data_IF_462505531957
#
_entry.id   IF_462505531957
#
_cell.length_a   1.000
_cell.length_b   1.000
_cell.length_c   1.000
_cell.angle_alpha   90.00
_cell.angle_beta   90.00
_cell.angle_gamma   90.00
#
_symmetry.space_group_name_H-M   'P 1'
#
loop_
_entity.id
_entity.type
_entity.pdbx_description
1 polymer ?
#
# COMPACT_ATOMS: atom_id res chain seq x y z
N UNK A 1 -6.93 4.07 1.80
CA UNK A 1 -5.76 3.07 1.48
C UNK A 1 -5.40 2.27 1.58
N UNK A 2 -4.92 1.19 0.59
CA UNK A 2 -4.09 -0.37 0.96
C UNK A 2 -3.17 -0.14 1.49
N UNK A 3 -2.83 -0.91 2.40
CA UNK A 3 -1.23 -1.37 3.07
C UNK A 3 -0.25 -1.67 2.04
N UNK A 4 1.06 -0.87 2.51
CA UNK A 4 2.30 -0.93 1.79
C UNK A 4 2.45 -2.07 1.02
N UNK A 5 2.82 -2.84 2.37
CA UNK A 5 2.98 -4.45 1.76
C UNK A 5 2.02 -5.06 0.64
N UNK A 6 0.63 -4.81 0.82
CA UNK A 6 -0.29 -5.55 -0.57
C UNK A 6 0.08 -4.81 -1.36
N UNK A 7 0.17 -3.65 -1.16
CA UNK A 7 0.37 -2.70 -3.05
C UNK A 7 1.99 -3.19 -3.71
N UNK A 8 2.83 -3.23 -2.53
CA UNK A 8 4.33 -3.81 -2.87
C UNK A 8 3.83 -5.23 -3.86
N UNK A 9 3.40 -6.20 -3.25
CA UNK A 9 3.36 -7.56 -3.62
C UNK A 9 2.69 -8.04 -4.84
N UNK A 10 1.60 -6.56 -5.12
CA UNK A 10 0.83 -6.54 -6.07
C UNK A 10 1.33 -5.99 -7.66
N UNK A 11 2.12 -4.75 -7.23
CA UNK A 11 3.21 -4.53 -8.04
C UNK A 11 4.03 -5.42 -8.87
N UNK A 12 5.19 -5.88 -8.01
CA UNK A 12 6.01 -6.92 -7.95
C UNK A 12 4.85 -8.50 -9.03
N UNK A 13 4.35 -8.57 -8.76
CA UNK A 13 3.32 -9.69 -9.21
C UNK A 13 2.86 -9.44 -10.66
N UNK A 14 2.34 -8.30 -11.00
CA UNK A 14 2.48 -7.55 -12.07
C UNK A 14 3.38 -7.17 -13.37
N UNK A 15 4.76 -7.04 -12.61
CA UNK A 15 5.94 -6.61 -13.61
C UNK A 15 6.55 -8.29 -13.74
N UNK A 16 6.68 -9.01 -12.84
CA UNK A 16 6.80 -10.86 -12.88
C UNK A 16 5.76 -10.89 -14.37
N UNK A 17 4.76 -11.02 -14.20
CA UNK A 17 3.92 -11.16 -15.13
C UNK A 17 3.40 -11.04 -16.19
N UNK A 18 4.14 -9.57 -16.77
CA UNK A 18 3.93 -8.81 -17.98
C UNK A 18 5.49 -8.54 -18.45
N UNK A 19 6.79 -8.30 -17.69
CA UNK A 19 7.88 -7.49 -17.92
C UNK A 19 8.52 -9.33 -18.12
N UNK A 20 8.83 -9.22 -17.14
CA UNK A 20 10.34 -10.81 -16.49
C UNK A 20 9.68 -12.00 -17.29
N UNK A 21 8.47 -12.76 -16.59
CA UNK A 21 8.25 -14.15 -17.38
C UNK A 21 8.66 -13.90 -19.13
N UNK A 22 8.21 -12.85 -19.83
CA UNK A 22 8.40 -12.75 -21.02
C UNK A 22 9.78 -12.73 -21.79
N UNK A 23 10.45 -11.83 -20.60
CA UNK A 23 12.10 -11.42 -20.67
C UNK A 23 12.73 -12.96 -20.11
N UNK A 24 12.35 -13.78 -19.36
CA UNK A 24 12.68 -15.60 -18.80
C UNK A 24 12.57 -16.18 -20.08
N UNK A 25 11.80 -16.25 -20.98
CA UNK A 25 11.21 -16.72 -22.21
C UNK A 25 12.38 -16.67 -23.28
N UNK A 26 12.35 -15.76 -23.71
CA UNK A 26 13.36 -15.11 -24.36
C UNK A 26 14.80 -14.97 -24.39
N UNK A 27 15.24 -15.17 -22.84
CA UNK A 27 16.69 -15.06 -22.41
C UNK A 27 17.17 -16.60 -21.94
N UNK A 28 16.05 -17.19 -22.11
CA UNK A 28 16.34 -18.89 -22.44
C UNK A 28 15.91 -19.06 -20.62
N UNK A 29 16.03 -18.30 -19.69
CA UNK A 29 16.25 -18.84 -18.65
C UNK A 29 17.66 -18.06 -17.76
N UNK A 30 18.43 -16.83 -18.68
CA UNK A 30 19.80 -16.56 -18.09
C UNK A 30 19.29 -15.76 -16.91
N UNK A 31 20.73 -15.90 -15.79
CA UNK A 31 20.96 -15.07 -14.19
C UNK A 31 20.70 -14.29 -14.65
N UNK A 32 20.63 -12.57 -15.46
CA UNK A 32 20.70 -11.77 -15.52
C UNK A 32 18.45 -11.38 -14.87
N UNK A 33 18.00 -12.07 -15.46
CA UNK A 33 16.55 -11.87 -15.03
C UNK A 33 16.42 -12.60 -13.43
N UNK A 34 16.88 -13.08 -12.98
CA UNK A 34 16.67 -13.39 -11.72
C UNK A 34 17.02 -12.32 -11.06
N UNK A 35 18.33 -11.65 -11.29
CA UNK A 35 18.77 -10.36 -10.47
C UNK A 35 18.22 -8.97 -11.14
N UNK A 36 17.25 -9.14 -11.89
CA UNK A 36 16.13 -8.28 -12.24
C UNK A 36 14.92 -8.10 -10.96
N UNK A 37 14.99 -9.72 -11.29
CA UNK A 37 13.40 -9.45 -10.19
C UNK A 37 14.12 -9.66 -8.71
N UNK A 38 15.17 -9.35 -8.11
CA UNK A 38 15.55 -8.44 -7.19
C UNK A 38 15.01 -7.02 -7.24
N UNK A 39 15.85 -6.50 -8.29
CA UNK A 39 16.17 -5.29 -8.33
C UNK A 39 14.63 -4.96 -8.25
N UNK A 40 13.59 -5.45 -9.07
CA UNK A 40 12.12 -4.97 -9.17
C UNK A 40 11.38 -5.05 -7.61
N UNK A 41 11.70 -5.56 -6.90
CA UNK A 41 11.22 -5.86 -5.34
C UNK A 41 11.84 -4.85 -4.81
N UNK A 42 12.69 -4.49 -5.13
CA UNK A 42 13.38 -3.25 -4.46
C UNK A 42 12.70 -1.71 -4.81
N UNK A 43 12.56 -2.09 -5.83
CA UNK A 43 12.19 -0.91 -6.39
C UNK A 43 10.56 -0.68 -6.34
N UNK A 44 10.12 -1.69 -6.72
CA UNK A 44 8.58 -1.85 -6.23
C UNK A 44 8.30 -1.33 -5.07
N UNK A 45 8.41 -1.74 -3.55
CA UNK A 45 8.57 -1.01 -2.14
C UNK A 45 8.93 0.86 -2.30
N UNK A 46 10.14 1.11 -3.01
CA UNK A 46 9.95 2.53 -2.96
C UNK A 46 8.71 3.24 -4.08
N UNK A 47 8.28 2.48 -5.20
CA UNK A 47 6.89 3.12 -5.68
C UNK A 47 5.74 3.04 -4.97
N UNK A 48 5.41 2.02 -4.09
CA UNK A 48 4.85 2.29 -3.91
C UNK A 48 4.51 2.86 -1.97
N UNK A 49 5.97 3.19 -2.09
CA UNK A 49 5.89 4.58 -1.04
C UNK A 49 5.41 5.96 -1.57
N UNK A 50 5.99 6.24 -2.67
CA UNK A 50 5.41 7.52 -3.22
C UNK A 50 4.17 7.41 -3.29
N UNK A 51 3.48 6.26 -4.07
CA UNK A 51 2.17 6.39 -4.18
C UNK A 51 1.81 6.59 -3.51
N UNK A 52 2.18 6.30 -2.19
CA UNK A 52 1.05 6.38 -0.55
C UNK A 52 1.63 7.79 -0.13
N UNK A 53 2.47 8.31 -0.56
CA UNK A 53 3.37 9.35 0.23
C UNK A 53 2.30 10.96 -0.33
N UNK A 54 1.98 11.57 0.85
CA UNK A 54 1.39 13.12 0.92
C UNK A 54 1.19 14.06 -0.45
N UNK A 55 2.46 14.15 -1.05
CA UNK A 55 1.99 14.83 -2.39
C UNK A 55 1.37 14.06 -3.10
N UNK A 56 0.38 14.24 -3.98
CA UNK A 56 -0.72 14.09 -4.81
C UNK A 56 -0.31 14.05 -5.89
N UNK A 57 0.63 15.12 -6.38
CA UNK A 57 1.18 14.87 -8.07
C UNK A 57 2.18 14.09 -8.03
N UNK A 58 3.31 13.72 -7.06
CA UNK A 58 4.43 13.02 -6.96
C UNK A 58 3.66 11.65 -7.09
N UNK A 59 2.63 11.54 -6.07
CA UNK A 59 1.76 10.08 -5.99
C UNK A 59 1.35 9.86 -7.33
N UNK A 60 0.52 10.43 -8.00
CA UNK A 60 0.13 10.41 -9.17
C UNK A 60 0.83 10.35 -10.54
N UNK A 61 2.39 11.34 -10.59
CA UNK A 61 2.99 10.82 -11.63
C UNK A 61 3.62 9.43 -11.43
N UNK A 62 3.90 8.74 -10.49
CA UNK A 62 4.30 7.53 -9.86
C UNK A 62 3.42 6.46 -10.32
N UNK A 63 2.18 6.63 -10.43
CA UNK A 63 0.76 5.70 -10.81
C UNK A 63 0.92 5.90 -12.31
N UNK A 64 0.84 6.98 -12.58
CA UNK A 64 0.84 7.33 -14.61
C UNK A 64 1.38 6.42 -14.96
N UNK A 65 2.85 6.46 -14.50
CA UNK A 65 4.34 6.23 -15.36
C UNK A 65 4.05 4.61 -15.08
N UNK A 66 3.67 3.84 -14.09
CA UNK A 66 3.66 2.30 -13.57
C UNK A 66 2.75 1.78 -14.64
N UNK A 67 1.47 2.64 -14.86
CA UNK A 67 -0.01 2.06 -15.24
C UNK A 67 0.75 2.00 -17.51
N UNK A 68 0.79 3.18 -17.71
CA UNK A 68 1.88 3.28 -19.06
C UNK A 68 2.80 2.09 -19.36
N UNK A 69 3.71 1.95 -18.70
CA UNK A 69 4.87 0.70 -18.59
C UNK A 69 3.88 -0.67 -18.24
N UNK A 70 2.82 -0.56 -17.66
CA UNK A 70 2.31 -2.37 -17.74
C UNK A 70 0.84 -2.58 -18.51
N UNK A 71 0.98 -1.67 -18.94
CA UNK A 71 -0.53 -1.82 -20.33
C UNK A 71 -0.14 -0.88 -21.26
N UNK A 72 1.35 -1.29 -22.29
CA UNK A 72 1.54 -0.74 -23.10
C UNK A 72 0.42 -1.29 -24.28
N UNK A 73 0.35 -0.18 -24.96
CA UNK A 73 -0.78 -0.42 -26.37
C UNK A 73 -1.17 1.01 -26.66
N UNK A 74 -1.90 1.01 -28.01
CA UNK A 74 -2.39 1.94 -28.53
C UNK A 74 -4.25 2.09 -28.31
N UNK A 75 -4.21 1.47 -27.30
CA UNK A 75 -6.06 0.90 -26.96
C UNK A 75 -5.86 1.41 -25.37
N UNK A 76 -7.00 2.19 -25.20
CA UNK A 76 -7.35 2.85 -24.32
C UNK A 76 -7.71 1.65 -23.28
N UNK A 77 -6.59 2.28 -21.48
CA UNK A 77 -6.69 1.77 -20.38
C UNK A 77 -8.11 1.16 -19.66
N UNK A 78 -8.66 -0.50 -20.20
CA UNK A 78 -9.61 -0.22 -19.96
C UNK A 78 -9.77 -1.60 -19.40
N UNK A 79 -9.28 -1.69 -18.20
CA UNK A 79 -9.15 -3.28 -17.00
C UNK A 79 -10.39 -3.47 -16.83
N UNK A 80 -10.36 -4.95 -16.57
CA UNK A 80 -12.02 -5.18 -16.60
C UNK A 80 -12.06 -4.70 -14.64
N UNK A 81 -13.32 -4.90 -14.48
CA UNK A 81 -14.18 -4.47 -13.30
C UNK A 81 -13.47 -4.86 -11.66
N UNK A 82 -13.27 -5.73 -11.46
CA UNK A 82 -12.74 -6.43 -10.66
C UNK A 82 -11.04 -5.95 -10.39
N UNK A 83 -10.35 -5.32 -11.30
CA UNK A 83 -8.96 -5.26 -11.79
C UNK A 83 -9.44 -3.72 -10.08
N UNK A 84 -10.50 -3.06 -10.63
CA UNK A 84 -10.53 -1.53 -9.50
C UNK A 84 -10.37 -2.11 -7.86
N UNK A 85 -10.32 -3.04 -7.89
CA UNK A 85 -10.31 -3.68 -6.28
C UNK A 85 -9.08 -3.86 -5.65
N UNK A 86 -8.88 -4.18 -6.64
CA UNK A 86 -6.88 -4.86 -6.09
C UNK A 86 -6.34 -3.40 -5.72
N UNK A 87 -5.11 -3.69 -4.71
CA UNK A 87 -4.60 -2.55 -4.10
C UNK A 87 -4.12 -1.40 -4.86
N UNK A 88 -3.57 -1.80 -6.33
CA UNK A 88 -3.38 -0.71 -7.35
C UNK A 88 -4.21 0.01 -7.55
N UNK A 89 -5.15 -0.82 -8.42
CA UNK A 89 -6.83 -0.39 -8.87
C UNK A 89 -7.47 0.52 -7.92
N UNK A 90 -7.05 0.72 -6.72
CA UNK A 90 -7.58 1.38 -5.64
C UNK A 90 -6.60 2.67 -5.80
N UNK A 91 -5.61 2.07 -5.41
CA UNK A 91 -4.33 4.03 -5.34
C UNK A 91 -4.81 4.59 -6.96
N UNK A 92 -4.69 4.06 -8.04
CA UNK A 92 -5.08 4.66 -8.86
C UNK A 92 -6.03 5.42 -9.09
N UNK A 93 -7.35 4.71 -9.01
CA UNK A 93 -8.74 5.37 -8.64
C UNK A 93 -9.15 6.79 -7.68
N UNK A 94 -8.00 6.86 -6.70
CA UNK A 94 -7.66 7.77 -5.50
C UNK A 94 -6.52 8.70 -6.14
N UNK A 95 -5.86 8.75 -6.16
CA UNK A 95 -4.85 9.47 -7.08
C UNK A 95 -5.28 10.29 -8.33
N UNK A 96 -5.25 9.51 -9.40
CA UNK A 96 -5.55 9.62 -10.79
C UNK A 96 -7.23 9.66 -11.42
N UNK A 97 -7.99 8.73 -10.62
CA UNK A 97 -9.10 8.61 -11.16
C UNK A 97 -9.30 7.41 -12.71
N UNK A 98 -9.95 7.52 -13.39
CA UNK A 98 -10.05 6.78 -14.44
C UNK A 98 -8.56 7.05 -15.25
N UNK A 99 -7.59 6.75 -15.73
CA UNK A 99 -6.40 7.44 -16.38
C UNK A 99 -6.43 7.74 -18.04
N UNK A 100 -7.41 6.87 -18.71
CA UNK A 100 -7.40 7.41 -19.76
C UNK A 100 -9.07 7.55 -20.26
N UNK A 101 -10.05 8.43 -19.11
CA UNK A 101 -11.17 8.38 -19.59
C UNK A 101 -11.44 9.53 -18.80
N UNK A 102 -12.48 10.66 -18.95
CA UNK A 102 -12.92 11.95 -18.97
C UNK A 102 -14.36 11.26 -18.32
N UNK A 103 -14.83 10.30 -18.66
CA UNK A 103 -16.01 9.68 -17.98
C UNK A 103 -15.97 8.44 -18.08
N UNK A 104 -16.99 7.70 -16.77
CA UNK A 104 -16.80 6.08 -16.86
C UNK A 104 -18.01 5.70 -16.65
N UNK A 105 -18.63 4.45 -16.88
CA UNK A 105 -19.80 4.11 -16.44
C UNK A 105 -19.99 3.49 -15.06
N UNK A 106 -21.40 4.07 -14.77
CA UNK A 106 -21.48 3.51 -13.52
C UNK A 106 -21.20 2.49 -12.62
N UNK A 107 -21.11 0.91 -13.65
CA UNK A 107 -20.57 0.30 -13.04
C UNK A 107 -18.66 -0.07 -12.53
N UNK A 108 -18.13 0.90 -13.41
CA UNK A 108 -16.59 1.37 -13.55
C UNK A 108 -16.28 2.05 -11.96
N UNK A 109 -17.45 2.89 -12.16
CA UNK A 109 -16.84 3.99 -10.98
C UNK A 109 -17.51 3.24 -9.73
N UNK A 110 -18.30 2.18 -9.77
CA UNK A 110 -19.00 1.53 -8.74
C UNK A 110 -17.68 0.50 -7.96
N UNK A 111 -16.92 -0.16 -9.00
CA UNK A 111 -15.87 -0.74 -8.67
C UNK A 111 -14.71 -0.12 -8.64
N UNK A 112 -14.51 1.40 -8.61
CA UNK A 112 -13.43 2.45 -8.21
C UNK A 112 -13.58 2.79 -6.66
N UNK A 113 -15.20 2.92 -6.49
CA UNK A 113 -15.65 3.08 -5.14
C UNK A 113 -15.58 2.43 -4.27
N UNK A 114 -15.62 0.80 -4.63
CA UNK A 114 -16.23 -0.12 -4.02
C UNK A 114 -17.30 -0.40 -3.20
N UNK A 115 -18.23 -0.16 -4.11
CA UNK A 115 -19.60 0.06 -4.17
C UNK A 115 -20.42 -0.63 -4.90
N UNK A 116 -21.55 -0.82 -4.80
CA UNK A 116 -22.31 -1.33 -5.96
C UNK A 116 -22.56 -0.50 -7.33
N UNK A 117 -23.16 -0.82 -8.29
CA UNK A 117 -23.74 0.43 -9.39
C UNK A 117 -24.77 1.23 -9.34
N UNK A 118 -25.74 0.09 -8.55
CA UNK A 118 -26.75 0.34 -7.73
C UNK A 118 -26.77 1.93 -6.40
N UNK A 119 -25.13 1.83 -6.20
CA UNK A 119 -24.98 2.98 -4.98
C UNK A 119 -24.93 3.93 -5.65
N UNK A 120 -24.01 3.77 -6.70
CA UNK A 120 -23.29 4.83 -7.42
C UNK A 120 -24.74 5.71 -8.14
N UNK A 121 -25.83 4.93 -8.94
CA UNK A 121 -26.67 5.77 -9.18
C UNK A 121 -27.50 6.87 -8.07
N UNK A 122 -27.69 5.89 -6.97
CA UNK A 122 -28.31 6.43 -6.25
C UNK A 122 -27.90 7.86 -5.56
N UNK A 123 -26.28 7.81 -5.36
CA UNK A 123 -25.88 9.17 -5.30
C UNK A 123 -25.44 9.75 -6.21
N UNK A 124 -25.39 10.29 -7.65
CA UNK A 124 -26.20 10.92 -9.45
C UNK A 124 -27.12 11.55 -8.53
N UNK A 125 -28.29 10.53 -8.12
CA UNK A 125 -29.89 11.08 -8.36
C UNK A 125 -30.09 11.62 -7.07
N UNK A 126 -29.20 11.78 -5.83
CA UNK A 126 -28.83 12.32 -4.87
C UNK A 126 -28.32 14.35 -4.69
N UNK A 127 -27.74 14.37 -6.08
CA UNK A 127 -26.98 15.18 -6.35
C UNK A 127 -25.44 14.89 -5.29
N UNK A 128 -24.91 13.56 -5.27
CA UNK A 128 -23.98 13.38 -4.27
C UNK A 128 -22.80 13.07 -5.40
N UNK A 129 -23.24 12.74 -6.41
CA UNK A 129 -22.16 12.66 -7.71
C UNK A 129 -22.84 13.68 -8.57
N UNK A 130 -21.55 14.15 -9.43
CA UNK A 130 -22.36 14.66 -11.18
C UNK A 130 -22.62 13.74 -12.25
N UNK A 131 -23.19 14.15 -12.76
CA UNK A 131 -23.66 12.93 -14.00
C UNK A 131 -23.17 13.78 -15.27
N UNK A 132 -22.21 12.89 -16.03
CA UNK A 132 -21.60 13.20 -16.98
C UNK A 132 -22.70 13.36 -18.56
N UNK A 133 -22.89 14.19 -19.46
CA UNK A 133 -23.64 14.40 -20.25
C UNK A 133 -24.00 13.05 -21.19
N UNK A 134 -22.51 12.17 -21.25
CA UNK A 134 -22.72 10.86 -22.26
C UNK A 134 -23.31 9.65 -20.96
N UNK A 135 -24.21 10.17 -20.07
CA UNK A 135 -25.15 9.16 -18.98
C UNK A 135 -23.95 8.76 -17.88
N UNK A 136 -22.85 8.76 -18.24
CA UNK A 136 -21.68 8.04 -17.01
C UNK A 136 -21.73 9.38 -15.63
N UNK A 137 -20.42 9.41 -15.21
CA UNK A 137 -20.09 9.74 -13.99
C UNK A 137 -18.42 10.23 -14.61
N UNK A 138 -18.31 11.73 -14.51
CA UNK A 138 -16.75 12.03 -14.50
C UNK A 138 -15.87 11.47 -13.57
N UNK A 139 -14.93 10.95 -14.22
CA UNK A 139 -13.21 10.82 -13.51
C UNK A 139 -13.23 11.36 -12.65
N UNK A 140 -12.90 12.60 -12.35
CA UNK A 140 -12.49 13.26 -11.66
C UNK A 140 -13.57 13.46 -10.50
N UNK A 141 -14.86 13.42 -10.59
CA UNK A 141 -15.52 13.74 -9.55
C UNK A 141 -15.63 11.97 -8.21
N UNK A 142 -15.15 10.67 -8.58
CA UNK A 142 -15.19 9.32 -8.52
C UNK A 142 -13.68 9.74 -7.60
N UNK A 143 -12.60 10.14 -8.42
CA UNK A 143 -11.43 10.66 -7.07
C UNK A 143 -11.25 11.84 -6.35
N UNK A 144 -12.14 12.49 -6.48
CA UNK A 144 -12.46 13.33 -5.50
C UNK A 144 -13.65 13.11 -4.29
N UNK A 145 -14.44 12.15 -4.60
CA UNK A 145 -14.92 11.44 -3.75
C UNK A 145 -14.08 10.85 -2.95
N UNK A 146 -13.32 9.29 -3.73
CA UNK A 146 -12.42 8.60 -2.88
C UNK A 146 -11.80 9.58 -1.50
N UNK A 147 -10.73 10.81 -2.16
CA UNK A 147 -10.36 11.37 -1.44
C UNK A 147 -10.44 12.05 -0.14
N UNK A 148 -11.65 12.91 -0.47
CA UNK A 148 -12.80 13.25 1.04
C UNK A 148 -13.40 11.76 1.96
N UNK A 149 -13.50 10.76 1.13
CA UNK A 149 -13.47 9.52 2.51
C UNK A 149 -11.97 9.10 3.28
N UNK A 150 -10.96 9.07 2.54
CA UNK A 150 -9.73 8.96 2.95
C UNK A 150 -9.19 9.95 3.35
N UNK A 151 -9.71 11.38 3.81
CA UNK A 151 -9.43 12.33 4.47
C UNK A 151 -10.34 11.86 6.22
N UNK A 152 -11.59 11.86 5.84
CA UNK A 152 -12.37 11.60 6.98
C UNK A 152 -11.93 10.05 7.81
N UNK A 153 -11.31 9.39 7.20
CA UNK A 153 -10.77 8.12 8.22
C UNK A 153 -9.42 8.01 8.82
N UNK A 154 -8.87 9.09 8.39
CA UNK A 154 -7.68 9.88 9.12
C UNK A 154 -7.60 9.88 10.45
N UNK A 155 -7.48 9.65 11.70
CA UNK A 155 -7.56 9.81 13.04
C UNK A 155 -7.41 11.18 13.13
N UNK A 156 -8.43 12.10 13.30
CA UNK A 156 -8.05 13.86 13.32
C UNK A 156 -7.10 13.96 14.76
N UNK A 157 -6.08 14.20 14.65
CA UNK A 157 -5.24 14.83 15.43
C UNK A 157 -5.36 15.50 16.56
N UNK A 158 -6.47 16.55 16.61
CA UNK A 158 -6.91 17.64 16.74
C UNK A 158 -8.07 17.73 17.94
N UNK A 159 -9.03 16.53 18.21
CA UNK A 159 -10.02 17.14 19.19
C UNK A 159 -9.98 16.24 20.48
N UNK A 160 -8.54 15.82 21.03
CA UNK A 160 -8.54 15.38 22.25
C UNK A 160 -8.01 16.25 23.28
N UNK A 161 -7.75 17.47 22.97
CA UNK A 161 -7.43 18.23 24.43
C UNK A 161 -8.54 19.23 25.31
N UNK A 162 -9.89 18.81 24.48
CA UNK A 162 -10.80 19.81 25.53
C UNK A 162 -11.66 19.00 26.66
N UNK A 163 -11.72 17.56 26.41
CA UNK A 163 -12.33 16.52 27.62
C UNK A 163 -11.43 16.08 29.18
N UNK A 164 -10.04 16.82 28.83
CA UNK A 164 -9.09 16.51 29.65
C UNK A 164 -8.94 18.40 31.23
N UNK A 165 -9.64 18.94 30.68
CA UNK A 165 -10.01 20.03 31.52
C UNK A 165 -11.15 19.53 32.54
N UNK A 166 -11.70 19.05 32.45
CA UNK A 166 -13.00 19.18 32.98
C UNK A 166 -12.63 17.95 34.49
N UNK A 167 -11.40 16.77 33.79
CA UNK A 167 -11.31 15.97 35.39
C UNK A 167 -10.19 16.81 36.39
N UNK A 168 -9.29 17.52 35.50
CA UNK A 168 -8.21 18.50 36.59
C UNK A 168 -9.15 19.70 37.40
N UNK A 169 -10.36 19.59 37.28
CA UNK A 169 -10.82 21.04 38.42
C UNK A 169 -11.34 20.16 39.54
N UNK A 170 -11.69 19.25 39.39
CA UNK A 170 -12.03 18.09 40.33
C UNK A 170 -11.75 17.62 41.29
N UNK A 171 -10.31 17.21 40.66
CA UNK A 171 -9.07 16.20 41.66
C UNK A 171 -8.46 17.36 42.04
N UNK A 172 -8.69 18.89 41.89
CA UNK A 172 -7.72 19.78 43.08
C UNK A 172 -8.54 20.12 44.34
N UNK A 173 -9.71 19.52 44.47
CA UNK A 173 -10.55 19.86 45.70
C UNK A 173 -10.33 18.40 47.28
N UNK A 174 -9.58 17.33 46.58
CA UNK A 174 -9.77 16.66 47.33
C UNK A 174 -8.19 16.62 48.35
N UNK A 175 -7.06 17.34 48.07
CA UNK A 175 -5.81 17.48 48.27
C UNK A 175 -5.63 18.26 49.78
N UNK A 176 -6.61 18.82 50.26
CA UNK A 176 -6.21 19.55 51.21
C UNK A 176 -6.58 19.27 52.94
N UNK A 177 -6.23 17.86 52.96
CA UNK A 177 -6.85 16.84 54.29
C UNK A 177 -6.36 15.76 54.47
N UNK A 178 -4.73 15.43 54.34
CA UNK A 178 -4.14 14.77 55.05
C UNK A 178 -2.49 15.26 55.06
N UNK A 179 -2.21 15.42 56.28
CA UNK A 179 -0.59 15.97 56.12
C UNK A 179 -0.10 15.32 57.80
N UNK A 180 0.77 14.69 57.48
CA UNK A 180 1.39 13.99 59.23
C UNK A 180 1.70 12.48 58.76
N UNK A 181 2.77 12.03 57.87
CA UNK A 181 3.95 11.63 58.96
C UNK A 181 4.13 10.88 59.73
N UNK A 182 4.77 9.92 59.31
CA UNK A 182 5.64 8.87 60.18
C UNK A 182 6.67 8.28 59.22
N UNK A 183 7.68 7.98 60.15
CA UNK A 183 8.97 7.96 59.21
C UNK A 183 9.69 6.27 59.23
N UNK A 184 10.84 6.74 58.01
CA UNK A 184 11.54 5.32 58.41
C UNK A 184 11.91 4.72 56.91
N UNK A 185 12.73 5.09 56.30
CA UNK A 185 14.26 4.48 56.25
C UNK A 185 14.61 3.16 56.06
N UNK A 186 15.06 2.80 55.34
CA UNK A 186 16.03 1.12 54.81
C UNK A 186 16.46 1.10 53.58
N UNK A 187 18.08 1.38 53.47
CA UNK A 187 18.92 1.46 52.10
C UNK A 187 19.71 -0.47 52.02
N UNK A 188 20.32 0.07 51.24
CA UNK A 188 21.14 -1.74 50.41
C UNK A 188 20.16 -2.18 49.44
N UNK A 189 21.01 -2.54 48.35
CA UNK A 189 22.26 -2.87 47.60
C UNK A 189 22.31 -4.01 46.66
N UNK A 190 23.83 -4.06 45.92
CA UNK A 190 24.13 -4.69 44.83
C UNK A 190 23.32 -4.92 43.30
N UNK A 191 24.71 -4.74 42.70
CA UNK A 191 25.52 -5.11 42.54
C UNK A 191 25.20 -6.13 41.60
N UNK A 192 26.57 -6.68 40.33
CA UNK A 192 26.62 -7.97 40.26
C UNK A 192 25.35 -8.61 38.85
N UNK A 193 26.11 -9.22 37.60
CA UNK A 193 27.24 -9.52 36.91
C UNK A 193 27.52 -10.31 35.29
N UNK A 194 27.65 -9.68 34.54
CA UNK A 194 28.40 -10.59 34.09
C UNK A 194 27.92 -11.60 32.98
N UNK A 195 28.27 -11.29 31.72
CA UNK A 195 28.89 -12.16 30.41
C UNK A 195 28.35 -13.41 30.34
N UNK A 196 28.30 -13.76 28.86
CA UNK A 196 27.93 -15.03 28.56
C UNK A 196 28.66 -15.10 26.57
N UNK A 197 29.61 -15.20 26.56
CA UNK A 197 30.29 -15.36 25.09
C UNK A 197 29.67 -16.74 24.36
N UNK A 198 29.75 -16.91 23.02
CA UNK A 198 28.61 -18.24 22.88
C UNK A 198 28.81 -18.29 20.76
N UNK A 199 30.36 -18.11 20.44
CA UNK A 199 30.68 -18.29 18.97
C UNK A 199 30.35 -20.03 18.83
N UNK A 200 29.95 -20.47 17.66
CA UNK A 200 30.16 -21.55 16.58
C UNK A 200 30.16 -21.85 15.46
N UNK A 201 31.56 -21.64 14.55
CA UNK A 201 31.57 -22.13 13.50
C UNK A 201 31.08 -23.47 12.96
N UNK A 202 30.45 -23.77 11.64
CA UNK A 202 30.12 -24.90 10.98
C UNK A 202 30.57 -24.85 9.70
N UNK A 203 31.46 -25.41 8.90
CA UNK A 203 32.03 -25.72 7.82
C UNK A 203 31.45 -26.67 7.50
N UNK A 204 30.74 -27.04 5.70
CA UNK A 204 31.26 -28.41 5.20
C UNK A 204 30.29 -28.01 3.75
N UNK A 205 30.56 -27.92 2.71
CA UNK A 205 32.28 -29.05 1.84
C UNK A 205 31.24 -30.67 1.67
N UNK A 206 31.06 -30.35 0.02
CA UNK A 206 30.79 -31.57 -0.61
C UNK A 206 30.25 -30.91 -2.09
N UNK A 207 30.91 -30.69 -3.39
CA UNK A 207 31.94 -31.84 -3.95
C UNK A 207 30.73 -33.19 -4.91
N UNK A 208 31.14 -33.02 -6.46
CA UNK A 208 30.38 -33.65 -6.66
C UNK A 208 28.91 -33.99 -8.02
N UNK A 209 28.47 -33.64 -8.84
CA UNK A 209 29.26 -34.92 -9.93
C UNK A 209 28.88 -34.11 -11.47
N UNK A 210 29.98 -34.27 -12.10
CA UNK A 210 29.35 -34.60 -13.75
C UNK A 210 29.11 -35.67 -14.14
N UNK A 211 27.89 -35.59 -15.09
CA UNK A 211 27.78 -36.49 -15.68
C UNK A 211 27.14 -36.17 -17.28
N UNK A 212 28.15 -36.57 -18.36
CA UNK A 212 28.36 -37.00 -19.26
C UNK A 212 27.37 -37.90 -19.78
N UNK A 213 26.27 -37.72 -21.26
CA UNK A 213 25.33 -38.66 -21.20
C UNK A 213 25.52 -38.59 -23.04
N UNK A 214 26.28 -38.64 -23.57
CA UNK A 214 26.33 -39.10 -24.94
C UNK A 214 25.43 -39.94 -25.36
N UNK A 215 25.03 -40.50 -26.88
CA UNK A 215 24.42 -41.54 -27.11
C UNK A 215 22.59 -41.27 -27.36
N UNK A 216 22.68 -41.39 -28.56
CA UNK A 216 23.01 -41.91 -29.77
C UNK A 216 21.74 -41.96 -30.73
N UNK A 217 21.73 -41.39 -32.22
CA UNK A 217 20.62 -42.48 -32.99
C UNK A 217 19.13 -42.66 -33.18
N UNK A 218 18.50 -41.88 -33.71
CA UNK A 218 17.65 -42.65 -34.84
C UNK A 218 17.09 -41.54 -35.74
#
# INVERSE_FOLDING_TARGET
MPTRAALVEQIVRLLDVRLLDPLEILLEGDDAVAALRELIRLRAAAWADLMRGPDDGVAAGAVIRLVAMLYPGDRAFDPPLEWWRTPLGRVVALRVGHPGAESVTLATAGAMLGITRQGVHDLVRRGKLPRHPDGGVPSAAVRDRLRRADESDKPTAGKRVEDTKSVVEDSKKAKDGKRGEDSRNIQVGGDDGTDRDGSTDRDNGTDGDEHQGDDDDQ
#
